data_IF_087116052622
#
_entry.id   IF_087116052622
#
_cell.length_a   1.000
_cell.length_b   1.000
_cell.length_c   1.000
_cell.angle_alpha   90.00
_cell.angle_beta   90.00
_cell.angle_gamma   90.00
#
_symmetry.space_group_name_H-M   'P 1'
#
loop_
_entity.id
_entity.type
_entity.pdbx_description
1 polymer ?
#
# COMPACT_ATOMS: atom_id res chain seq x y z
N UNK A 1 6.74 -2.01 17.74
CA UNK A 1 8.00 -2.24 16.88
C UNK A 1 7.57 -2.15 15.34
N UNK A 2 8.11 -1.67 14.57
CA UNK A 2 7.83 -1.54 13.49
C UNK A 2 9.55 -2.53 12.53
N UNK A 3 8.86 -3.39 11.42
CA UNK A 3 9.57 -4.02 10.48
C UNK A 3 9.84 -3.44 9.89
N UNK A 4 11.15 -4.05 8.96
CA UNK A 4 11.66 -3.27 7.73
C UNK A 4 12.27 -4.56 6.71
N UNK A 5 11.68 -4.90 5.62
CA UNK A 5 12.54 -5.31 4.80
C UNK A 5 12.69 -4.69 3.66
N UNK A 6 13.77 -4.73 2.69
CA UNK A 6 13.58 -4.24 1.58
C UNK A 6 13.84 -5.29 0.45
N UNK A 7 13.20 -4.88 -0.86
CA UNK A 7 13.07 -5.85 -1.78
C UNK A 7 13.48 -5.32 -2.94
N UNK A 8 13.28 -5.85 -4.06
CA UNK A 8 13.53 -5.80 -5.51
C UNK A 8 12.82 -5.81 -6.55
N UNK A 9 11.92 -5.06 -7.12
CA UNK A 9 11.03 -5.06 -8.73
C UNK A 9 12.09 -4.91 -9.92
N UNK A 10 12.05 -5.44 -10.82
CA UNK A 10 12.85 -4.89 -11.42
C UNK A 10 13.64 -3.74 -11.28
N UNK A 11 14.83 -4.09 -10.79
CA UNK A 11 15.93 -3.01 -9.93
C UNK A 11 15.57 -1.88 -9.07
N UNK A 12 14.19 -1.91 -9.13
CA UNK A 12 13.62 -0.86 -8.05
C UNK A 12 13.20 -1.18 -6.71
N UNK A 13 13.90 -0.78 -5.63
CA UNK A 13 13.91 -0.79 -4.40
C UNK A 13 12.60 -0.64 -3.89
N UNK A 14 11.67 -1.49 -2.97
CA UNK A 14 10.46 -1.30 -2.40
C UNK A 14 11.02 -1.64 -1.12
N UNK A 15 10.61 -0.72 0.17
CA UNK A 15 10.70 -0.51 1.54
C UNK A 15 9.77 -1.03 1.89
N UNK A 16 9.08 -2.43 2.30
CA UNK A 16 8.07 -2.84 3.25
C UNK A 16 8.58 -2.68 4.44
N UNK A 17 7.57 -1.77 4.96
CA UNK A 17 7.69 -2.09 6.81
C UNK A 17 6.05 -2.59 7.51
N UNK A 18 6.26 -3.06 8.07
CA UNK A 18 5.10 -3.58 9.15
C UNK A 18 5.10 -3.33 10.52
N UNK A 19 3.43 -2.92 10.85
CA UNK A 19 3.86 -2.12 12.01
C UNK A 19 3.20 -3.23 12.93
N UNK A 20 3.70 -4.21 13.82
CA UNK A 20 3.46 -5.00 14.09
C UNK A 20 2.20 -4.82 15.64
N UNK A 21 2.55 -3.38 16.37
CA UNK A 21 1.84 -3.22 17.43
C UNK A 21 0.42 -2.77 16.67
N UNK A 22 0.43 -1.54 15.67
CA UNK A 22 -1.41 -1.46 14.72
C UNK A 22 -1.76 -3.27 15.00
N UNK A 23 -1.00 -3.91 14.18
CA UNK A 23 -1.48 -5.33 13.69
C UNK A 23 -2.12 -6.03 14.58
N UNK A 24 -1.45 -6.09 15.75
CA UNK A 24 -1.71 -6.81 16.95
C UNK A 24 -2.67 -6.56 17.87
N UNK A 25 -3.22 -4.99 18.23
CA UNK A 25 -3.77 -4.41 18.35
C UNK A 25 -5.41 -4.60 17.58
N UNK A 26 -5.36 -4.61 16.13
CA UNK A 26 -6.16 -5.14 15.64
C UNK A 26 -6.54 -6.76 15.72
N UNK A 27 -5.77 -7.56 16.36
CA UNK A 27 -5.82 -8.82 16.49
C UNK A 27 -6.26 -9.33 17.82
N UNK A 28 -6.43 -8.26 18.54
CA UNK A 28 -7.31 -8.56 19.87
C UNK A 28 -8.51 -7.72 20.00
N UNK A 29 -9.12 -6.75 19.12
CA UNK A 29 -10.15 -6.87 18.97
C UNK A 29 -10.72 -7.80 18.74
N UNK A 30 -12.38 -7.44 19.28
CA UNK A 30 -13.27 -8.15 19.33
C UNK A 30 -14.10 -8.79 18.08
N UNK A 31 -12.98 -8.89 16.36
CA UNK A 31 -13.40 -8.93 15.37
C UNK A 31 -14.28 -10.55 15.01
N UNK A 32 -15.10 -10.40 14.10
CA UNK A 32 -15.45 -11.58 13.32
C UNK A 32 -14.45 -12.07 12.38
N UNK A 33 -13.15 -10.94 11.13
CA UNK A 33 -12.43 -11.45 10.49
C UNK A 33 -11.29 -11.34 11.22
N UNK A 34 -11.03 -12.07 12.74
CA UNK A 34 -9.86 -12.25 12.92
C UNK A 34 -8.58 -13.13 12.19
N UNK A 35 -9.32 -13.83 11.10
CA UNK A 35 -8.73 -14.90 11.15
C UNK A 35 -7.99 -14.80 9.77
N UNK A 36 -8.52 -13.66 9.02
CA UNK A 36 -8.06 -12.69 7.50
C UNK A 36 -6.79 -12.11 8.17
N UNK A 37 -7.16 -11.63 9.50
CA UNK A 37 -5.94 -10.82 9.63
C UNK A 37 -4.74 -11.26 9.98
N UNK A 38 -4.82 -12.69 11.03
CA UNK A 38 -3.72 -13.96 11.26
C UNK A 38 -3.23 -14.13 10.10
N UNK A 39 -4.14 -14.48 8.52
CA UNK A 39 -3.70 -15.23 7.78
C UNK A 39 -2.38 -13.81 6.99
N UNK A 40 -3.04 -12.58 7.14
CA UNK A 40 -2.15 -10.97 6.72
C UNK A 40 -1.01 -11.21 7.52
N UNK A 41 -1.25 -11.54 8.92
CA UNK A 41 0.13 -11.48 9.77
C UNK A 41 1.01 -12.77 9.42
N UNK A 42 0.54 -13.68 8.69
CA UNK A 42 1.65 -15.11 8.07
C UNK A 42 2.17 -14.19 6.81
N UNK A 43 1.53 -13.79 6.21
CA UNK A 43 1.88 -13.27 4.98
C UNK A 43 2.63 -11.99 4.98
N UNK A 44 3.00 -11.25 5.98
CA UNK A 44 3.87 -9.84 6.48
C UNK A 44 4.92 -10.92 7.03
N UNK A 45 4.78 -11.84 7.64
CA UNK A 45 6.00 -12.33 8.32
C UNK A 45 6.74 -13.15 6.87
N UNK A 46 6.25 -13.57 6.16
CA UNK A 46 6.91 -14.19 5.41
C UNK A 46 7.89 -13.48 4.21
N UNK A 47 6.75 -11.90 3.89
CA UNK A 47 7.63 -11.04 3.26
C UNK A 47 8.99 -10.28 3.96
N UNK A 48 8.65 -9.92 5.51
CA UNK A 48 9.84 -9.75 6.54
C UNK A 48 10.75 -10.85 6.60
N UNK A 49 10.63 -12.18 6.47
CA UNK A 49 11.63 -13.03 6.25
C UNK A 49 12.29 -12.99 4.93
N UNK A 50 11.69 -12.59 3.63
CA UNK A 50 12.61 -12.81 2.05
C UNK A 50 12.05 -13.56 1.95
N UNK A 51 10.97 -14.55 2.14
CA UNK A 51 10.01 -15.73 1.66
C UNK A 51 9.19 -15.00 0.38
N UNK A 52 9.61 -14.47 -0.63
CA UNK A 52 9.43 -13.67 -1.86
C UNK A 52 9.48 -14.19 -3.28
N UNK A 53 8.98 -14.64 -4.63
CA UNK A 53 9.57 -15.25 -5.46
C UNK A 53 10.15 -14.02 -5.94
N UNK A 54 11.13 -13.86 -5.38
CA UNK A 54 12.12 -12.56 -6.32
C UNK A 54 12.80 -12.82 -7.82
N UNK A 55 12.87 -14.50 -8.46
CA UNK A 55 12.62 -14.40 -9.66
C UNK A 55 11.71 -13.67 -10.67
N UNK A 56 10.30 -14.11 -10.09
CA UNK A 56 9.04 -13.71 -10.89
C UNK A 56 9.08 -11.87 -10.63
N UNK A 57 9.53 -11.27 -9.65
CA UNK A 57 9.13 -9.99 -9.30
C UNK A 57 10.19 -9.76 -10.43
N UNK A 58 11.59 -10.27 -11.13
CA UNK A 58 12.26 -9.64 -12.15
C UNK A 58 11.97 -10.22 -13.42
N UNK A 59 11.54 -10.96 -13.58
CA UNK A 59 11.09 -11.39 -14.94
C UNK A 59 10.43 -10.38 -15.51
N UNK A 60 11.51 -10.08 -17.03
CA UNK A 60 10.96 -8.86 -18.02
C UNK A 60 9.76 -9.23 -18.54
N UNK A 61 9.03 -10.27 -18.74
CA UNK A 61 8.16 -10.54 -19.13
C UNK A 61 6.43 -10.41 -18.47
N UNK A 62 6.95 -10.15 -17.25
CA UNK A 62 5.97 -9.59 -16.46
C UNK A 62 6.14 -8.00 -15.87
N UNK A 63 5.22 -7.40 -16.62
CA UNK A 63 5.42 -5.74 -16.46
C UNK A 63 4.85 -5.43 -14.87
N UNK A 64 5.06 -4.30 -14.18
CA UNK A 64 5.02 -3.75 -13.06
C UNK A 64 3.75 -3.88 -13.14
N UNK A 65 2.83 -3.73 -12.32
CA UNK A 65 1.05 -2.86 -12.17
C UNK A 65 1.42 -1.46 -12.59
N UNK A 66 2.42 -0.43 -12.21
CA UNK A 66 2.61 0.78 -12.38
C UNK A 66 2.73 1.03 -13.82
N UNK A 67 2.85 0.03 -14.87
CA UNK A 67 3.21 0.31 -16.35
C UNK A 67 2.38 -0.22 -16.92
N UNK A 68 0.78 -0.55 -16.19
CA UNK A 68 0.09 -0.75 -16.58
C UNK A 68 -0.74 0.51 -16.73
N UNK A 69 -0.86 1.14 -17.91
CA UNK A 69 -1.15 2.35 -18.31
C UNK A 69 -2.69 1.74 -19.91
N UNK A 70 -3.63 2.51 -19.12
CA UNK A 70 -4.52 2.50 -20.28
C UNK A 70 -4.31 3.58 -21.50
N UNK A 71 -4.03 3.07 -22.33
CA UNK A 71 -3.46 4.11 -23.15
C UNK A 71 -4.34 4.49 -24.53
N UNK A 72 -4.64 5.24 -25.66
CA UNK A 72 -5.54 5.23 -26.65
C UNK A 72 -6.65 5.56 -26.37
N UNK A 73 -7.17 6.03 -25.19
CA UNK A 73 -8.40 6.40 -24.91
C UNK A 73 -8.28 7.99 -24.50
N UNK A 74 -9.16 9.20 -24.96
CA UNK A 74 -8.93 10.99 -24.82
C UNK A 74 -9.26 11.38 -23.58
N UNK A 75 -8.42 12.14 -22.77
CA UNK A 75 -9.00 12.32 -21.36
C UNK A 75 -10.30 12.52 -20.84
N UNK A 76 -11.03 13.03 -21.74
CA UNK A 76 -12.51 13.15 -21.45
C UNK A 76 -13.10 11.54 -21.20
N UNK A 77 -12.72 10.73 -21.49
CA UNK A 77 -12.86 9.31 -21.38
C UNK A 77 -12.80 8.50 -20.21
N UNK A 78 -11.62 8.83 -19.85
CA UNK A 78 -10.98 8.87 -18.20
C UNK A 78 -11.54 9.46 -17.16
N UNK A 79 -11.68 10.48 -18.01
CA UNK A 79 -13.03 11.21 -16.29
C UNK A 79 -13.67 10.77 -16.10
N UNK A 80 -14.91 10.47 -17.35
CA UNK A 80 -16.06 9.86 -17.56
C UNK A 80 -16.11 8.24 -16.76
N UNK A 81 -14.85 7.31 -16.65
CA UNK A 81 -14.67 6.01 -16.65
C UNK A 81 -14.28 6.39 -14.97
N UNK A 82 -13.58 7.19 -14.49
CA UNK A 82 -12.98 7.22 -13.32
C UNK A 82 -14.26 7.79 -12.48
N UNK A 83 -15.34 8.36 -12.62
CA UNK A 83 -16.75 8.68 -11.91
C UNK A 83 -17.63 7.78 -12.40
N UNK A 84 -17.44 6.54 -13.59
CA UNK A 84 -18.68 5.91 -13.40
C UNK A 84 -18.05 4.84 -12.18
N UNK A 85 -16.54 4.28 -12.41
CA UNK A 85 -16.06 3.61 -10.91
C UNK A 85 -16.65 3.89 -9.85
N UNK A 86 -16.35 5.21 -9.66
CA UNK A 86 -16.91 5.78 -8.04
C UNK A 86 -18.51 5.62 -8.07
N UNK A 87 -19.63 6.01 -9.09
CA UNK A 87 -21.04 5.66 -9.21
C UNK A 87 -20.85 4.27 -8.70
N UNK A 88 -20.49 3.64 -9.52
CA UNK A 88 -20.89 2.07 -9.16
C UNK A 88 -19.87 1.36 -8.12
N UNK A 89 -19.47 2.38 -6.97
CA UNK A 89 -18.81 2.13 -5.54
C UNK A 89 -18.08 1.36 -5.40
N UNK A 90 -16.78 1.30 -7.29
CA UNK A 90 -15.70 0.24 -7.15
C UNK A 90 -14.79 1.13 -6.62
N UNK A 91 -14.19 2.64 -6.35
CA UNK A 91 -13.34 3.57 -6.02
C UNK A 91 -14.29 4.45 -4.88
N UNK A 92 -13.85 4.44 -4.30
CA UNK A 92 -14.20 5.44 -3.01
C UNK A 92 -13.21 6.75 -3.05
N UNK A 93 -13.77 7.91 -3.33
CA UNK A 93 -13.06 8.95 -3.67
C UNK A 93 -12.94 9.93 -2.11
N UNK A 94 -11.82 10.13 -1.69
CA UNK A 94 -11.55 10.36 -0.38
C UNK A 94 -11.45 12.41 -0.26
N UNK A 95 -11.90 13.00 0.20
CA UNK A 95 -11.77 14.55 0.09
C UNK A 95 -10.63 15.27 1.12
N UNK A 96 -10.17 16.52 0.97
CA UNK A 96 -9.12 17.19 1.76
C UNK A 96 -9.54 16.97 3.55
N UNK A 97 -10.87 17.11 3.15
CA UNK A 97 -11.30 16.98 4.71
C UNK A 97 -10.96 15.36 5.59
N UNK A 98 -10.51 14.48 4.43
CA UNK A 98 -10.38 13.12 5.07
C UNK A 98 -9.36 12.90 6.01
N UNK A 99 -9.25 11.79 6.61
CA UNK A 99 -8.26 11.62 7.82
C UNK A 99 -7.07 11.33 6.89
N UNK A 100 -6.68 10.59 5.88
CA UNK A 100 -5.23 10.52 5.34
C UNK A 100 -4.42 11.99 5.03
N UNK A 101 -5.34 12.54 4.00
CA UNK A 101 -4.75 14.03 3.58
C UNK A 101 -4.06 14.88 4.61
N UNK A 102 -4.79 14.47 5.63
CA UNK A 102 -4.13 15.46 6.86
C UNK A 102 -2.69 14.73 7.36
N UNK A 103 -2.65 13.78 7.54
CA UNK A 103 -1.50 13.16 7.48
C UNK A 103 0.18 13.60 6.75
N UNK A 104 -0.77 14.00 5.32
CA UNK A 104 0.14 14.42 3.84
C UNK A 104 0.23 15.80 4.61
N UNK A 105 -0.81 16.44 4.82
CA UNK A 105 -0.44 18.05 5.46
C UNK A 105 0.81 18.04 6.15
N UNK A 106 0.41 17.44 7.27
CA UNK A 106 1.57 17.56 8.73
C UNK A 106 2.61 17.16 8.12
N UNK A 107 3.20 16.05 7.09
CA UNK A 107 4.13 16.04 6.56
C UNK A 107 5.04 17.23 5.68
N UNK A 108 3.81 17.58 5.17
CA UNK A 108 4.49 18.89 4.16
C UNK A 108 4.93 19.83 5.03
N UNK A 109 4.44 20.43 6.22
CA UNK A 109 4.10 21.53 6.78
C UNK A 109 5.85 21.47 7.62
N UNK A 110 5.70 19.76 8.41
CA UNK A 110 7.28 20.06 9.19
C UNK A 110 8.36 19.72 7.68
N UNK A 111 8.27 19.38 6.81
CA UNK A 111 9.47 19.51 5.89
C UNK A 111 9.62 20.66 5.37
N UNK A 112 8.56 21.83 5.43
CA UNK A 112 9.00 23.13 5.22
C UNK A 112 9.18 24.03 6.85
N UNK A 113 9.00 23.82 7.70
CA UNK A 113 9.32 24.45 9.06
C UNK A 113 10.61 23.97 9.14
N UNK A 114 10.90 22.77 9.18
CA UNK A 114 12.47 21.87 9.82
C UNK A 114 13.19 22.06 8.54
N UNK A 115 13.63 23.52 7.74
CA UNK A 115 14.21 23.69 6.38
C UNK A 115 14.60 22.64 5.50
N UNK A 116 14.03 21.75 5.46
CA UNK A 116 14.22 20.71 4.28
C UNK A 116 13.83 21.66 3.22
N UNK A 117 14.89 21.94 2.30
CA UNK A 117 14.66 22.13 1.07
C UNK A 117 13.95 21.49 0.24
N UNK A 118 13.49 20.23 0.14
CA UNK A 118 12.69 19.45 -0.80
C UNK A 118 11.25 19.09 -0.59
N UNK A 119 10.07 18.85 -1.37
CA UNK A 119 9.01 18.50 -0.65
C UNK A 119 8.82 17.11 -0.31
N UNK A 120 8.48 16.30 0.57
CA UNK A 120 8.85 14.86 0.93
C UNK A 120 7.85 14.76 -0.10
N UNK A 121 8.55 12.82 -0.23
CA UNK A 121 8.66 12.24 -1.19
C UNK A 121 7.43 10.84 -0.64
N UNK A 122 6.86 9.98 -1.56
CA UNK A 122 6.14 8.99 -1.35
C UNK A 122 6.41 8.67 0.10
N UNK A 123 7.88 8.17 0.21
CA UNK A 123 8.19 7.27 1.61
C UNK A 123 7.94 7.57 2.71
N UNK A 124 8.62 9.28 2.96
CA UNK A 124 8.20 9.89 4.33
C UNK A 124 6.97 9.70 4.49
N UNK A 125 6.05 9.88 3.66
CA UNK A 125 4.32 10.40 3.77
C UNK A 125 3.93 9.12 4.11
N UNK A 126 4.20 8.01 3.17
CA UNK A 126 3.47 6.57 4.14
C UNK A 126 3.83 5.94 4.83
N UNK A 127 5.62 6.41 5.66
CA UNK A 127 5.87 6.01 7.39
C UNK A 127 5.17 7.22 8.14
N UNK A 128 5.18 8.51 8.26
CA UNK A 128 4.29 9.06 8.44
C UNK A 128 2.69 8.18 9.08
N UNK A 129 2.33 8.14 7.75
CA UNK A 129 0.37 7.41 8.01
C UNK A 129 1.33 6.34 8.85
N UNK A 130 1.75 5.19 8.64
CA UNK A 130 2.09 3.79 9.54
C UNK A 130 2.63 4.29 10.58
N UNK A 131 3.12 5.30 10.86
CA UNK A 131 3.45 5.72 12.71
C UNK A 131 2.35 6.35 13.52
N UNK A 132 1.45 7.09 12.49
CA UNK A 132 0.48 8.16 13.31
C UNK A 132 -0.96 7.67 13.42
N UNK A 133 -1.22 6.77 11.87
CA UNK A 133 -2.72 5.80 12.04
C UNK A 133 -2.64 4.65 12.28
N UNK A 134 -3.40 4.79 14.34
CA UNK A 134 -3.73 3.38 14.27
C UNK A 134 -4.27 2.13 13.23
N UNK A 135 -5.27 2.43 12.26
CA UNK A 135 -5.28 1.79 11.55
C UNK A 135 -4.35 1.45 10.42
N UNK A 136 -3.51 2.27 10.23
CA UNK A 136 -2.25 1.55 9.08
C UNK A 136 -1.47 0.32 9.72
N UNK A 137 -1.27 -0.48 9.01
CA UNK A 137 -0.26 -1.81 9.59
C UNK A 137 0.57 -2.22 8.40
N UNK A 138 0.65 -1.86 7.57
CA UNK A 138 1.91 -2.10 6.37
C UNK A 138 1.80 -1.33 5.24
N UNK A 139 2.99 -1.09 5.01
CA UNK A 139 3.38 -0.14 3.55
C UNK A 139 4.63 -1.17 2.78
N UNK A 140 4.02 -0.35 1.24
CA UNK A 140 5.07 -1.19 0.24
C UNK A 140 5.05 -2.83 0.39
N UNK A 141 4.12 -3.50 0.31
CA UNK A 141 3.91 -4.93 0.25
C UNK A 141 4.10 -4.87 -0.89
N UNK A 142 4.78 -6.32 -1.45
CA UNK A 142 4.93 -7.61 -2.81
C UNK A 142 3.30 -7.97 -2.45
N UNK A 143 3.05 -8.08 -3.66
CA UNK A 143 1.97 -8.97 -3.81
C UNK A 143 2.27 -10.26 -5.15
N UNK A 144 1.80 -11.13 -4.80
CA UNK A 144 1.69 -12.30 -6.00
C UNK A 144 0.84 -13.10 -6.17
N UNK A 145 0.27 -13.50 -6.93
CA UNK A 145 -0.50 -14.59 -7.43
C UNK A 145 -0.36 -14.87 -8.41
N UNK A 146 -0.59 -16.59 -8.49
CA UNK A 146 -1.01 -17.80 -9.79
C UNK A 146 -1.96 -17.66 -10.72
N UNK A 147 -2.14 -17.06 -11.76
CA UNK A 147 -3.46 -17.17 -12.12
C UNK A 147 -3.74 -17.91 -13.43
N UNK A 148 -4.39 -19.38 -12.99
CA UNK A 148 -4.19 -20.58 -14.20
C UNK A 148 -2.76 -20.38 -14.10
N UNK A 149 -2.26 -20.38 -15.84
CA UNK A 149 -0.51 -20.70 -16.61
C UNK A 149 0.07 -19.41 -15.73
N UNK A 150 -0.12 -18.38 -15.55
CA UNK A 150 0.51 -17.15 -15.51
C UNK A 150 0.81 -16.38 -13.79
N UNK A 151 1.15 -15.49 -13.45
CA UNK A 151 1.65 -14.97 -12.47
C UNK A 151 1.18 -13.28 -12.70
N UNK A 152 0.59 -12.72 -11.87
CA UNK A 152 0.11 -11.85 -11.32
C UNK A 152 1.28 -11.01 -10.01
N UNK A 153 1.78 -10.36 -10.36
CA UNK A 153 2.65 -9.62 -9.43
C UNK A 153 2.56 -8.03 -9.00
N UNK A 154 3.01 -7.43 -8.40
CA UNK A 154 2.56 -6.01 -7.62
C UNK A 154 2.77 -5.26 -6.54
N UNK A 155 2.45 -4.55 -6.14
CA UNK A 155 2.52 -3.79 -4.23
C UNK A 155 1.84 -2.85 -4.57
N UNK A 156 1.20 -3.03 -2.90
CA UNK A 156 0.45 -2.13 -1.85
C UNK A 156 0.88 -1.10 -1.48
N UNK A 157 0.37 0.01 -1.66
CA UNK A 157 1.47 1.52 -1.00
C UNK A 157 1.18 1.10 0.05
N UNK A 158 -0.39 0.60 0.71
CA UNK A 158 -0.29 0.77 2.34
C UNK A 158 -1.27 -0.07 2.60
N UNK A 159 -1.59 -0.58 3.33
CA UNK A 159 -2.81 -1.78 4.02
C UNK A 159 -3.10 -1.04 5.15
N UNK A 160 -4.92 -0.84 5.51
CA UNK A 160 -5.15 -0.42 6.79
C UNK A 160 -6.59 -1.38 7.07
N UNK A 161 -6.34 -1.38 8.61
CA UNK A 161 -7.32 -2.49 8.65
C UNK A 161 -9.14 -1.09 9.48
N UNK A 162 -10.05 -0.95 8.94
CA UNK A 162 -10.98 -0.26 9.40
C UNK A 162 -12.58 -1.04 9.48
N UNK A 163 -12.75 -0.56 10.66
CA UNK A 163 -14.49 -1.23 11.20
C UNK A 163 -14.21 -2.93 10.69
N UNK A 164 -13.38 -3.39 10.71
CA UNK A 164 -13.09 -5.21 10.25
C UNK A 164 -12.70 -5.73 9.11
N UNK A 165 -12.54 -4.67 8.44
CA UNK A 165 -12.52 -4.64 6.45
C UNK A 165 -10.86 -4.68 6.72
N UNK A 166 -10.83 -5.51 5.87
CA UNK A 166 -8.84 -5.15 5.33
C UNK A 166 -9.21 -4.30 3.63
#
# INVERSE_FOLDING_TARGET
>A
MLKKKVFIHQNIPYAFNWNINHHKAKLFQNNPNREEFRNLGTYFKKVYQGIIPNDLFNQRGLPRVSQFKIKGLKPAFMTSFSKNLIREGKIKLYNSGSRLPKFVNDVFETYKTSEIAKKPGHEPILKNILIRDENSVAIEIPIWKKIRNDYITGHIDLIQIENNLV
#
